data_IF_658584569816
#
_entry.id   IF_658584569816
#
_cell.length_a   1.000
_cell.length_b   1.000
_cell.length_c   1.000
_cell.angle_alpha   90.00
_cell.angle_beta   90.00
_cell.angle_gamma   90.00
#
_symmetry.space_group_name_H-M   'P 1'
#
loop_
_entity.id
_entity.type
_entity.pdbx_description
1 polymer ?
#
# COMPACT_ATOMS: atom_id res chain seq x y z
N UNK A 1 -20.45 -3.85 -19.23
CA UNK A 1 -19.10 -3.24 -20.04
C UNK A 1 -18.11 -3.22 -18.59
N UNK A 2 -17.95 -4.40 -18.37
CA UNK A 2 -16.22 -4.44 -17.17
C UNK A 2 -15.27 -3.78 -17.63
N UNK A 3 -14.57 -3.85 -18.70
CA UNK A 3 -13.47 -3.63 -19.04
C UNK A 3 -12.97 -2.22 -19.46
N UNK A 4 -14.12 -1.16 -19.30
CA UNK A 4 -13.59 0.10 -19.43
C UNK A 4 -13.20 0.24 -18.00
N UNK A 5 -13.69 -0.37 -16.55
CA UNK A 5 -13.36 0.11 -15.96
C UNK A 5 -11.99 0.21 -15.34
N UNK A 6 -11.39 -0.24 -16.12
CA UNK A 6 -9.87 -0.25 -15.72
C UNK A 6 -9.43 0.83 -16.34
N UNK A 7 -9.84 2.05 -17.45
CA UNK A 7 -9.54 2.80 -18.03
C UNK A 7 -10.01 4.24 -17.68
N UNK A 8 -11.52 4.24 -17.43
CA UNK A 8 -12.13 5.25 -17.05
C UNK A 8 -12.84 5.65 -15.73
N UNK A 9 -12.12 5.07 -15.07
CA UNK A 9 -13.58 4.79 -13.30
C UNK A 9 -12.93 6.30 -12.91
N UNK A 10 -13.60 7.08 -12.19
CA UNK A 10 -13.28 7.93 -11.61
C UNK A 10 -13.52 8.45 -10.19
N UNK A 11 -13.53 7.14 -9.11
CA UNK A 11 -13.74 7.15 -7.99
C UNK A 11 -12.31 5.98 -7.63
N UNK A 12 -11.97 6.13 -6.11
CA UNK A 12 -11.07 5.45 -5.75
C UNK A 12 -11.44 3.97 -5.67
N UNK A 13 -10.80 3.15 -5.87
CA UNK A 13 -11.40 1.62 -5.53
C UNK A 13 -10.65 0.84 -4.34
N UNK A 14 -10.94 -0.42 -4.11
CA UNK A 14 -10.23 -1.34 -3.14
C UNK A 14 -9.23 -2.37 -4.63
N UNK A 15 -8.09 -2.14 -4.59
CA UNK A 15 -7.33 -2.78 -5.55
C UNK A 15 -7.91 -2.39 -6.65
N UNK A 16 -8.19 -3.27 -7.69
CA UNK A 16 -8.97 -3.70 -8.69
C UNK A 16 -10.56 -3.66 -9.07
N UNK A 17 -11.02 -4.16 -7.76
CA UNK A 17 -12.20 -4.52 -7.47
C UNK A 17 -13.20 -3.50 -7.83
N UNK A 18 -14.05 -3.20 -8.85
CA UNK A 18 -14.63 -2.18 -8.94
C UNK A 18 -16.28 -1.65 -8.45
N UNK A 19 -16.24 -3.02 -7.50
CA UNK A 19 -17.79 -2.91 -6.96
C UNK A 19 -17.24 -2.57 -5.66
N UNK A 20 -16.04 -2.19 -5.07
CA UNK A 20 -15.59 -1.53 -3.67
C UNK A 20 -15.20 -0.11 -3.89
N UNK A 21 -15.76 0.54 -3.54
CA UNK A 21 -15.52 1.76 -3.84
C UNK A 21 -15.01 2.31 -2.56
N UNK A 22 -13.99 3.69 -2.75
CA UNK A 22 -12.96 3.86 -1.31
C UNK A 22 -14.08 4.82 -0.53
N UNK A 23 -14.37 4.75 0.59
CA UNK A 23 -14.31 6.08 1.34
C UNK A 23 -13.33 6.52 2.23
N UNK A 24 -14.11 8.20 2.00
CA UNK A 24 -13.43 9.26 2.94
C UNK A 24 -13.39 9.54 4.54
N UNK A 25 -12.88 8.11 4.96
CA UNK A 25 -12.92 8.17 6.15
C UNK A 25 -12.27 9.19 6.92
N UNK A 26 -11.29 9.81 6.59
CA UNK A 26 -10.25 10.80 6.70
C UNK A 26 -11.40 12.17 7.35
N UNK A 27 -13.11 12.41 6.07
CA UNK A 27 -13.77 13.35 7.13
C UNK A 27 -14.44 12.95 8.38
N UNK A 28 -14.78 13.93 9.52
CA UNK A 28 -14.67 13.27 10.47
C UNK A 28 -16.25 12.83 10.71
N UNK A 29 -17.61 13.35 10.21
CA UNK A 29 -18.60 13.16 9.85
C UNK A 29 -18.54 11.33 9.39
N UNK A 30 -18.11 10.95 8.06
CA UNK A 30 -17.83 9.92 7.83
C UNK A 30 -17.23 9.33 8.66
N UNK A 31 -16.31 9.49 9.32
CA UNK A 31 -15.83 8.87 10.55
C UNK A 31 -17.15 8.05 11.37
N UNK A 32 -17.54 9.10 12.18
CA UNK A 32 -18.71 8.97 12.75
C UNK A 32 -19.51 8.29 12.57
N UNK A 33 -20.65 8.42 11.38
CA UNK A 33 -20.87 7.84 10.78
C UNK A 33 -20.89 5.85 10.28
N UNK A 34 -19.83 5.85 9.92
CA UNK A 34 -19.25 4.80 9.33
C UNK A 34 -18.94 3.84 11.09
N UNK A 35 -17.89 4.33 11.94
CA UNK A 35 -18.13 3.43 13.05
C UNK A 35 -19.09 3.93 14.18
N UNK A 36 -20.45 4.59 14.40
CA UNK A 36 -21.06 4.38 14.99
C UNK A 36 -21.70 3.15 15.59
N UNK A 37 -22.09 2.31 14.60
CA UNK A 37 -22.26 0.81 15.63
C UNK A 37 -21.31 -0.03 16.13
N UNK A 38 -19.86 0.37 15.42
CA UNK A 38 -18.87 -0.58 15.74
C UNK A 38 -18.75 0.25 17.31
N UNK A 39 -18.64 1.32 17.66
CA UNK A 39 -18.31 2.19 19.16
C UNK A 39 -19.71 1.73 19.87
N UNK A 40 -20.67 1.69 19.30
CA UNK A 40 -21.85 1.02 20.21
C UNK A 40 -21.37 -0.56 21.28
N UNK A 41 -21.11 -0.99 20.04
CA UNK A 41 -20.82 -2.64 20.21
C UNK A 41 -19.69 -2.66 21.54
N UNK A 42 -19.11 -2.03 21.43
CA UNK A 42 -17.97 -1.66 22.35
C UNK A 42 -18.16 -1.15 23.84
N UNK A 43 -19.08 0.14 23.38
CA UNK A 43 -19.42 0.50 24.80
C UNK A 43 -20.35 -0.29 25.49
N UNK A 44 -20.85 -1.14 24.40
CA UNK A 44 -22.25 -2.46 25.37
C UNK A 44 -21.02 -3.44 25.78
N UNK A 45 -19.97 -3.65 25.18
CA UNK A 45 -18.89 -4.33 25.87
C UNK A 45 -19.64 -5.69 25.15
N UNK A 46 -20.14 -5.32 24.15
CA UNK A 46 -19.99 -6.62 22.85
C UNK A 46 -18.98 -7.09 22.17
N UNK A 47 -17.53 -6.72 22.19
CA UNK A 47 -16.33 -6.24 21.76
C UNK A 47 -15.63 -5.87 22.82
N UNK A 48 -14.67 -6.78 22.54
CA UNK A 48 -13.04 -5.99 23.50
C UNK A 48 -11.81 -5.69 22.66
N UNK A 49 -11.81 -5.62 21.36
CA UNK A 49 -11.11 -4.96 20.83
C UNK A 49 -11.20 -5.06 19.23
N UNK A 50 -10.43 -4.45 18.02
CA UNK A 50 -10.33 -4.05 17.17
C UNK A 50 -9.84 -4.66 15.55
N UNK A 51 -9.71 -5.50 14.71
CA UNK A 51 -8.65 -5.65 13.10
C UNK A 51 -9.21 -4.75 12.56
N UNK A 52 -8.27 -3.95 11.96
CA UNK A 52 -8.58 -2.92 11.08
C UNK A 52 -7.82 -3.63 9.81
N UNK A 53 -8.98 -3.86 8.48
CA UNK A 53 -8.85 -4.15 7.54
C UNK A 53 -8.25 -3.18 6.38
N UNK A 54 -6.71 -3.11 5.33
CA UNK A 54 -6.59 -2.51 4.85
C UNK A 54 -6.22 -0.63 5.29
N UNK A 55 -5.41 -0.72 6.40
CA UNK A 55 -4.97 0.92 6.72
C UNK A 55 -4.36 1.49 5.52
N UNK A 56 -3.29 0.93 4.85
CA UNK A 56 -2.61 1.26 4.29
C UNK A 56 -3.15 1.70 2.65
N UNK A 57 -4.78 1.17 2.64
CA UNK A 57 -5.91 2.03 1.92
C UNK A 57 -6.02 3.56 2.21
N UNK A 58 -6.17 3.90 3.58
CA UNK A 58 -6.50 5.27 4.13
C UNK A 58 -5.57 6.45 3.59
N UNK A 59 -6.18 7.73 3.28
CA UNK A 59 -5.89 9.16 3.12
C UNK A 59 -4.88 9.40 4.31
N UNK A 60 -5.04 9.33 5.46
CA UNK A 60 -4.32 9.41 6.70
C UNK A 60 -4.74 8.59 7.96
N UNK A 61 -4.07 7.06 7.59
CA UNK A 61 -4.01 6.20 8.65
C UNK A 61 -3.55 6.28 9.68
N UNK A 62 -2.78 7.66 10.16
CA UNK A 62 -2.07 7.57 11.57
C UNK A 62 -3.42 8.38 12.35
N UNK A 63 -3.50 9.72 11.22
CA UNK A 63 -4.58 10.40 12.05
C UNK A 63 -6.27 9.75 12.31
N UNK A 64 -6.37 8.64 11.40
CA UNK A 64 -7.81 7.49 11.49
C UNK A 64 -7.29 6.75 12.83
N UNK A 65 -5.81 6.00 13.25
CA UNK A 65 -5.74 5.46 14.27
C UNK A 65 -5.88 6.01 15.69
N UNK A 66 -5.23 7.41 15.44
CA UNK A 66 -5.51 8.44 16.63
C UNK A 66 -6.93 8.79 17.19
N UNK A 67 -7.79 9.05 15.76
CA UNK A 67 -8.74 9.31 16.15
C UNK A 67 -9.65 7.71 16.87
N UNK A 68 -9.34 6.83 16.40
CA UNK A 68 -10.06 5.57 16.74
C UNK A 68 -9.52 4.94 18.09
N UNK A 69 -8.45 5.34 18.61
CA UNK A 69 -7.89 4.86 19.34
C UNK A 69 -8.56 6.05 20.61
N UNK A 70 -8.93 6.96 20.25
CA UNK A 70 -9.45 8.17 21.59
C UNK A 70 -11.53 7.36 21.71
N UNK A 71 -11.83 7.48 20.51
CA UNK A 71 -13.37 7.09 20.37
C UNK A 71 -13.55 6.04 20.92
N UNK A 72 -12.36 4.58 21.01
CA UNK A 72 -12.45 3.39 21.51
C UNK A 72 -12.33 3.54 23.28
N UNK A 73 -11.71 4.43 23.87
CA UNK A 73 -10.78 4.49 25.15
C UNK A 73 -9.71 3.72 24.96
N UNK A 74 -8.62 3.82 23.80
CA UNK A 74 -7.31 2.72 23.76
C UNK A 74 -7.79 1.60 23.67
N UNK A 75 -9.01 0.93 23.44
CA UNK A 75 -9.00 -0.51 22.92
C UNK A 75 -7.90 -1.38 22.13
N UNK A 76 -7.62 -2.67 22.69
CA UNK A 76 -6.73 -3.16 21.93
C UNK A 76 -6.92 -3.34 20.65
N UNK A 77 -5.99 -2.49 19.49
CA UNK A 77 -6.06 -3.16 18.53
C UNK A 77 -5.32 -3.44 17.22
N UNK A 78 -5.65 -4.06 16.47
CA UNK A 78 -4.78 -4.27 15.65
C UNK A 78 -4.67 -4.18 14.27
N UNK A 79 -3.79 -4.06 13.28
CA UNK A 79 -3.83 -3.47 11.79
C UNK A 79 -3.30 -4.59 11.00
N UNK A 80 -3.68 -4.39 9.75
CA UNK A 80 -3.65 -5.69 8.76
C UNK A 80 -2.81 -5.12 7.61
N UNK A 81 -1.60 -5.05 8.42
CA UNK A 81 -0.31 -3.83 7.46
C UNK A 81 0.55 -5.40 7.26
N UNK A 82 1.23 -5.20 6.10
CA UNK A 82 2.19 -5.92 5.43
C UNK A 82 3.34 -5.22 5.50
N UNK A 83 4.27 -6.05 6.53
CA UNK A 83 5.77 -5.16 6.76
C UNK A 83 6.82 -5.84 5.39
N UNK A 84 7.40 -5.62 4.48
CA UNK A 84 8.58 -5.56 4.02
C UNK A 84 10.16 -5.78 4.49
N UNK A 85 10.68 -6.81 4.59
CA UNK A 85 11.88 -6.98 4.87
C UNK A 85 12.08 -6.42 6.09
N UNK A 86 13.29 -5.94 6.65
CA UNK A 86 13.28 -5.09 7.69
C UNK A 86 12.29 -3.80 8.44
N UNK A 87 11.65 -3.61 7.55
CA UNK A 87 10.31 -2.64 7.76
C UNK A 87 9.92 -2.84 9.14
N UNK A 88 9.49 -1.63 10.37
CA UNK A 88 8.90 -1.71 11.07
C UNK A 88 7.25 -0.95 11.14
N UNK A 89 6.59 -1.64 11.87
CA UNK A 89 5.65 -0.47 12.15
C UNK A 89 5.60 0.76 12.57
N UNK A 90 5.09 1.97 12.02
CA UNK A 90 4.66 3.12 12.24
C UNK A 90 5.12 3.21 14.04
N UNK A 91 5.67 4.05 14.43
CA UNK A 91 5.81 3.59 16.41
C UNK A 91 4.63 5.13 16.81
N UNK A 92 4.45 5.93 15.93
CA UNK A 92 3.07 6.77 16.08
C UNK A 92 1.77 5.85 16.28
N UNK A 93 1.43 4.90 15.64
CA UNK A 93 0.47 4.36 15.11
C UNK A 93 -0.14 3.66 16.42
N UNK A 94 -1.42 4.07 16.86
CA UNK A 94 -1.74 3.52 18.53
C UNK A 94 -2.33 2.78 18.41
N UNK A 95 -1.48 1.39 18.08
CA UNK A 95 -2.51 -0.35 17.67
C UNK A 95 -1.31 -0.67 18.74
N UNK A 96 -1.64 -1.89 18.82
CA UNK A 96 -0.77 -3.31 19.49
C UNK A 96 -0.45 -3.82 18.75
N UNK A 97 -0.17 -3.94 17.80
CA UNK A 97 1.09 -4.39 16.36
C UNK A 97 0.04 -5.06 15.05
N UNK A 98 0.77 -5.95 14.28
CA UNK A 98 -0.19 -6.10 12.71
C UNK A 98 -0.84 -6.97 13.25
N UNK A 99 -1.41 -8.17 11.93
CA UNK A 99 -1.97 -8.96 12.41
C UNK A 99 -0.85 -10.24 12.19
N UNK A 100 0.38 -10.21 11.94
CA UNK A 100 1.35 -11.07 12.56
C UNK A 100 1.77 -12.06 11.21
N UNK A 101 1.58 -11.39 10.18
CA UNK A 101 2.31 -11.99 8.88
C UNK A 101 3.75 -11.70 8.79
N UNK A 102 4.64 -10.75 9.21
CA UNK A 102 5.68 -10.80 9.69
C UNK A 102 6.15 -11.76 10.73
N UNK A 103 5.44 -12.25 11.45
CA UNK A 103 5.76 -13.51 12.47
C UNK A 103 5.81 -14.69 12.03
N UNK A 104 4.62 -15.01 10.78
CA UNK A 104 4.20 -15.53 10.08
C UNK A 104 5.59 -16.27 8.83
N UNK A 105 6.18 -14.98 8.57
CA UNK A 105 7.35 -15.48 7.38
C UNK A 105 8.63 -15.98 7.89
N UNK A 106 8.69 -15.12 9.63
CA UNK A 106 9.90 -15.78 10.06
C UNK A 106 9.76 -17.15 10.55
N UNK A 107 8.62 -17.47 11.34
CA UNK A 107 8.18 -18.83 11.55
C UNK A 107 8.47 -20.02 10.06
N UNK A 108 7.94 -19.39 8.94
CA UNK A 108 7.73 -20.66 8.24
C UNK A 108 9.77 -20.58 7.90
N UNK A 109 10.33 -19.84 8.17
CA UNK A 109 11.73 -19.95 7.87
C UNK A 109 12.64 -20.66 8.35
N UNK A 110 12.13 -21.03 9.47
CA UNK A 110 12.67 -22.00 10.91
C UNK A 110 12.36 -23.33 10.39
N UNK A 111 11.64 -23.69 9.45
CA UNK A 111 10.77 -25.22 8.77
C UNK A 111 11.94 -25.41 7.36
N UNK A 112 12.26 -24.47 6.77
CA UNK A 112 12.58 -24.42 5.26
C UNK A 112 14.45 -24.65 5.33
N UNK A 113 14.55 -25.67 4.56
CA UNK A 113 16.17 -25.82 4.43
C UNK A 113 16.78 -25.04 3.99
N UNK A 114 17.87 -24.26 4.06
CA UNK A 114 18.29 -23.18 2.92
C UNK A 114 19.25 -24.49 1.77
N UNK A 115 19.70 -25.26 1.91
CA UNK A 115 20.19 -26.23 0.79
C UNK A 115 18.90 -26.86 -0.06
N UNK A 116 17.95 -27.88 0.45
CA UNK A 116 17.19 -27.84 -0.48
C UNK A 116 16.00 -27.05 -1.71
N UNK A 117 16.45 -25.77 -0.53
CA UNK A 117 15.58 -24.86 -1.30
C UNK A 117 16.22 -24.27 -2.61
N UNK A 118 17.56 -24.28 -2.29
CA UNK A 118 18.79 -24.04 -3.74
C UNK A 118 18.43 -25.29 -4.72
N UNK A 119 18.52 -26.10 -4.12
CA UNK A 119 17.97 -27.80 -4.67
C UNK A 119 17.37 -27.45 -5.72
N UNK A 120 15.65 -27.00 -5.28
CA UNK A 120 14.34 -27.22 -6.13
C UNK A 120 14.79 -26.04 -6.94
N UNK A 121 14.87 -24.35 -6.21
CA UNK A 121 15.54 -23.79 -7.89
C UNK A 121 16.26 -23.66 -8.57
N UNK A 122 17.14 -24.77 -8.56
CA UNK A 122 18.10 -25.47 -9.73
C UNK A 122 17.39 -26.41 -10.47
N UNK A 123 16.92 -27.35 -9.89
CA UNK A 123 15.72 -28.07 -10.29
C UNK A 123 14.49 -27.60 -11.14
N UNK A 124 13.91 -26.54 -10.79
CA UNK A 124 12.92 -25.34 -11.15
C UNK A 124 13.61 -24.94 -12.53
N UNK A 125 14.89 -24.34 -12.77
CA UNK A 125 15.30 -23.65 -13.89
C UNK A 125 15.56 -24.37 -14.91
N UNK A 126 16.51 -26.14 -14.41
CA UNK A 126 16.70 -26.63 -15.33
C UNK A 126 15.60 -27.63 -16.23
N UNK A 127 14.50 -27.94 -15.70
CA UNK A 127 13.13 -28.43 -16.18
C UNK A 127 12.54 -26.99 -16.85
N UNK A 128 11.72 -25.84 -16.23
CA UNK A 128 11.25 -24.97 -16.37
C UNK A 128 11.65 -24.15 -17.58
N UNK A 129 13.38 -23.95 -17.45
CA UNK A 129 13.71 -23.07 -18.28
C UNK A 129 13.06 -21.67 -18.88
N UNK A 130 12.81 -20.92 -17.36
CA UNK A 130 11.88 -19.69 -17.19
C UNK A 130 12.72 -18.67 -17.87
N UNK A 131 12.11 -17.25 -18.58
CA UNK A 131 12.61 -16.16 -18.75
C UNK A 131 13.17 -15.75 -17.41
N UNK A 132 14.26 -14.44 -17.87
CA UNK A 132 14.41 -13.85 -16.21
C UNK A 132 13.96 -13.22 -15.75
N UNK A 133 12.94 -12.52 -16.54
CA UNK A 133 11.53 -11.27 -16.05
C UNK A 133 10.40 -12.51 -15.73
N UNK A 134 10.24 -13.75 -15.54
CA UNK A 134 8.99 -14.47 -15.71
C UNK A 134 8.93 -15.67 -14.99
N UNK A 135 9.93 -15.68 -13.92
CA UNK A 135 10.00 -16.85 -12.98
C UNK A 135 11.76 -16.87 -13.01
N UNK A 136 12.80 -16.48 -13.69
CA UNK A 136 14.31 -17.28 -13.92
C UNK A 136 14.86 -15.94 -12.99
N UNK A 137 14.44 -14.84 -13.02
CA UNK A 137 14.92 -14.03 -11.71
C UNK A 137 14.00 -13.27 -11.07
N UNK A 138 14.02 -13.51 -9.80
CA UNK A 138 12.75 -12.30 -9.11
C UNK A 138 12.95 -11.01 -9.37
N UNK A 139 13.89 -10.49 -8.76
CA UNK A 139 13.86 -8.94 -9.16
C UNK A 139 13.38 -8.53 -10.52
N UNK A 140 13.29 -9.41 -11.51
CA UNK A 140 12.99 -8.79 -13.15
C UNK A 140 11.61 -9.10 -12.85
N UNK A 141 11.28 -10.50 -12.37
CA UNK A 141 9.98 -11.08 -12.49
C UNK A 141 8.93 -9.94 -11.74
N UNK A 142 9.12 -9.38 -10.34
CA UNK A 142 8.69 -8.56 -9.59
C UNK A 142 8.21 -7.08 -10.11
N UNK A 143 9.32 -6.69 -11.11
CA UNK A 143 9.49 -5.47 -11.77
C UNK A 143 8.22 -5.94 -13.12
N UNK A 144 8.55 -6.41 -13.62
CA UNK A 144 7.93 -6.60 -14.70
C UNK A 144 5.91 -6.91 -14.32
N UNK A 145 6.23 -7.66 -13.65
CA UNK A 145 4.30 -7.49 -12.65
C UNK A 145 3.78 -6.28 -12.27
N UNK A 146 5.29 -5.94 -11.54
CA UNK A 146 4.41 -4.33 -11.37
C UNK A 146 4.07 -3.45 -12.29
N UNK A 147 4.93 -3.00 -13.50
CA UNK A 147 4.65 -2.45 -14.37
C UNK A 147 3.27 -3.07 -15.14
N UNK A 148 3.14 -4.45 -15.38
CA UNK A 148 1.66 -5.00 -15.83
C UNK A 148 0.59 -4.37 -15.06
N UNK A 149 0.60 -4.14 -13.41
CA UNK A 149 -0.60 -3.91 -12.49
C UNK A 149 -0.33 -2.13 -12.75
N UNK A 150 0.62 -1.10 -13.17
CA UNK A 150 0.50 0.22 -12.93
C UNK A 150 -0.10 0.82 -14.65
N UNK A 151 0.19 -0.63 -16.15
CA UNK A 151 -0.23 -0.07 -16.96
C UNK A 151 -1.39 -0.56 -17.14
N UNK A 152 -1.81 -1.47 -16.78
CA UNK A 152 -2.80 -2.03 -17.31
C UNK A 152 -4.00 -2.59 -16.50
N UNK A 153 -4.00 -3.07 -15.05
CA UNK A 153 -4.86 -3.12 -13.98
C UNK A 153 -5.20 -1.71 -13.21
N UNK A 154 -4.17 -0.90 -12.79
CA UNK A 154 -4.26 0.46 -12.70
C UNK A 154 -4.26 1.64 -13.11
N UNK A 155 -4.58 1.39 -14.11
CA UNK A 155 -4.32 2.51 -15.28
C UNK A 155 -4.82 3.76 -15.31
N UNK A 156 -6.40 3.89 -14.43
CA UNK A 156 -6.38 4.90 -14.83
C UNK A 156 -6.44 5.72 -13.30
N UNK A 157 -6.04 4.87 -12.58
CA UNK A 157 -5.52 5.45 -11.28
C UNK A 157 -3.71 6.08 -11.45
N UNK A 158 -3.08 5.53 -12.11
CA UNK A 158 -1.73 6.04 -12.54
C UNK A 158 -1.95 7.13 -13.79
N UNK A 159 -2.88 7.23 -14.83
CA UNK A 159 -3.83 8.43 -15.31
C UNK A 159 -3.96 9.92 -14.25
N UNK A 160 -4.96 9.58 -13.63
CA UNK A 160 -5.28 10.18 -12.52
C UNK A 160 -4.07 11.29 -11.67
N UNK A 161 -3.11 10.38 -10.96
CA UNK A 161 -1.68 11.07 -10.73
C UNK A 161 -1.09 11.38 -11.48
N UNK A 162 -1.10 11.01 -12.61
CA UNK A 162 -0.67 12.34 -14.19
C UNK A 162 -1.26 13.40 -14.22
N UNK A 163 -2.16 13.39 -14.09
CA UNK A 163 -3.05 14.07 -14.22
C UNK A 163 -3.16 15.06 -12.98
N UNK A 164 -3.26 14.91 -11.98
CA UNK A 164 -3.15 15.68 -10.75
C UNK A 164 -1.32 16.38 -10.36
N UNK A 165 -0.69 16.04 -11.05
CA UNK A 165 0.90 16.41 -11.41
C UNK A 165 1.46 17.10 -12.16
N UNK A 166 0.22 17.54 -13.19
CA UNK A 166 0.59 17.76 -14.52
C UNK A 166 -0.19 19.74 -14.10
N UNK A 167 -1.49 19.24 -13.16
CA UNK A 167 -2.55 20.19 -12.36
C UNK A 167 -1.61 20.70 -11.40
N UNK A 168 -0.38 20.38 -10.60
CA UNK A 168 0.30 20.94 -10.11
C UNK A 168 1.54 21.88 -10.58
N UNK A 169 2.19 21.15 -11.38
CA UNK A 169 3.14 21.50 -12.58
C UNK A 169 2.79 22.75 -12.67
N UNK A 170 1.50 23.13 -13.61
CA UNK A 170 0.58 24.00 -14.33
C UNK A 170 0.75 25.46 -13.25
N UNK A 171 0.46 25.34 -12.21
CA UNK A 171 0.39 26.22 -11.18
C UNK A 171 2.02 27.08 -11.06
N UNK A 172 2.85 26.52 -10.98
CA UNK A 172 3.91 27.05 -10.42
C UNK A 172 5.27 27.31 -11.65
N UNK A 173 5.34 28.19 -12.31
CA UNK A 173 6.26 28.79 -13.30
C UNK A 173 7.54 27.97 -13.63
N UNK A 174 8.43 27.86 -12.04
CA UNK A 174 9.01 26.95 -12.01
C UNK A 174 9.63 25.48 -13.00
N UNK A 175 8.21 25.43 -12.49
CA UNK A 175 7.58 23.91 -13.03
C UNK A 175 7.33 23.19 -13.81
N UNK A 176 6.74 24.16 -14.79
CA UNK A 176 5.91 24.69 -16.24
C UNK A 176 6.32 23.44 -17.38
N UNK A 177 7.30 23.83 -17.69
CA UNK A 177 8.25 22.59 -18.49
C UNK A 177 8.28 21.18 -17.88
N UNK A 178 7.32 20.66 -17.29
CA UNK A 178 7.29 19.37 -17.63
C UNK A 178 6.31 18.40 -18.87
N UNK A 179 6.82 17.94 -19.79
CA UNK A 179 6.13 17.31 -20.45
C UNK A 179 4.91 15.96 -20.01
N UNK A 180 3.99 16.04 -20.19
CA UNK A 180 2.49 14.93 -19.94
C UNK A 180 3.22 13.31 -19.91
N UNK A 181 3.67 13.12 -20.47
CA UNK A 181 4.89 11.79 -21.12
C UNK A 181 5.87 11.80 -20.16
N UNK A 182 6.52 12.48 -19.07
CA UNK A 182 7.47 12.54 -18.53
C UNK A 182 7.31 12.60 -17.18
N UNK A 183 6.22 13.26 -16.56
CA UNK A 183 5.35 12.95 -15.76
C UNK A 183 5.07 11.53 -15.55
N UNK A 184 4.38 11.12 -16.49
CA UNK A 184 3.50 9.65 -16.23
C UNK A 184 4.47 8.50 -16.44
N UNK A 185 5.76 8.96 -17.40
CA UNK A 185 7.21 8.04 -16.47
C UNK A 185 7.71 8.38 -15.37
N UNK A 186 7.69 9.06 -14.59
CA UNK A 186 8.34 9.36 -13.20
C UNK A 186 7.40 8.39 -12.38
N UNK A 187 6.22 9.02 -12.77
CA UNK A 187 5.30 8.29 -11.82
C UNK A 187 5.05 7.09 -11.59
N UNK A 188 5.53 6.48 -12.88
CA UNK A 188 5.23 4.61 -13.42
C UNK A 188 6.46 4.26 -12.36
N UNK A 189 7.52 5.01 -12.83
CA UNK A 189 9.36 4.60 -12.38
C UNK A 189 8.63 4.32 -10.74
N UNK A 190 8.54 5.29 -9.94
CA UNK A 190 8.28 5.51 -8.59
C UNK A 190 7.67 4.58 -7.80
N UNK A 191 6.46 4.25 -8.57
CA UNK A 191 5.23 3.12 -8.30
C UNK A 191 5.99 1.87 -8.33
N UNK A 192 6.89 1.62 -9.33
CA UNK A 192 7.30 -0.19 -9.44
C UNK A 192 8.76 0.04 -8.57
N UNK A 193 9.26 1.37 -8.18
CA UNK A 193 10.33 0.77 -7.40
C UNK A 193 9.83 1.07 -6.09
N UNK A 194 9.19 1.52 -5.40
CA UNK A 194 8.73 1.57 -3.88
C UNK A 194 8.94 0.26 -3.67
N UNK A 195 10.26 0.14 -2.49
CA UNK A 195 10.42 -1.10 -1.89
C UNK A 195 9.40 -1.41 -0.78
N UNK A 196 8.39 -0.73 -0.57
CA UNK A 196 7.59 -1.25 0.82
C UNK A 196 5.48 -0.59 -0.16
N UNK A 197 4.91 -1.34 0.71
CA UNK A 197 3.75 -1.14 0.46
C UNK A 197 3.18 0.51 -0.40
N UNK A 198 3.59 1.34 1.33
CA UNK A 198 3.17 2.92 0.78
C UNK A 198 4.41 3.96 1.92
N UNK A 199 5.12 4.50 1.44
CA UNK A 199 5.57 5.34 2.58
C UNK A 199 4.39 5.91 3.42
N UNK A 200 4.40 6.33 4.49
CA UNK A 200 3.76 7.37 5.08
C UNK A 200 4.10 9.34 5.00
N UNK A 201 3.85 10.07 4.15
CA UNK A 201 3.63 11.35 4.09
C UNK A 201 2.65 12.23 4.36
N UNK A 202 2.62 13.16 5.54
CA UNK A 202 1.87 14.47 5.58
C UNK A 202 2.22 15.59 5.30
N UNK A 203 1.12 16.23 4.10
CA UNK A 203 1.30 17.36 3.12
C UNK A 203 1.93 18.53 4.12
N UNK A 204 2.85 19.12 4.34
CA UNK A 204 3.96 20.22 5.24
C UNK A 204 4.47 19.95 6.18
N UNK A 205 4.55 18.47 6.60
CA UNK A 205 5.27 17.71 7.62
C UNK A 205 6.44 17.53 7.30
N UNK A 206 7.82 17.44 7.80
CA UNK A 206 8.95 16.31 6.96
C UNK A 206 8.55 14.76 6.83
N UNK A 207 9.02 14.26 5.89
CA UNK A 207 8.85 12.73 5.76
C UNK A 207 9.04 11.92 7.19
N UNK A 208 8.36 10.95 7.39
CA UNK A 208 8.40 10.21 8.60
C UNK A 208 9.80 9.32 7.84
N UNK A 209 10.28 8.91 9.29
CA UNK A 209 12.09 8.60 8.70
C UNK A 209 11.77 7.19 8.36
N UNK A 210 10.50 6.36 7.91
CA UNK A 210 10.48 5.24 6.84
C UNK A 210 10.33 5.88 5.79
N UNK A 211 9.60 6.93 5.48
CA UNK A 211 9.38 7.51 3.67
C UNK A 211 10.23 8.08 3.37
N UNK A 212 11.42 8.44 4.52
CA UNK A 212 12.60 9.24 3.84
C UNK A 212 13.61 7.75 3.83
N UNK A 213 13.47 6.94 4.44
CA UNK A 213 14.64 5.79 4.21
C UNK A 213 13.95 5.25 2.73
N UNK A 214 12.93 4.56 2.70
CA UNK A 214 12.20 4.14 1.52
C UNK A 214 12.53 5.16 0.02
N UNK A 215 11.88 6.65 0.49
CA UNK A 215 11.92 7.42 -0.62
C UNK A 215 13.83 7.98 -1.40
N UNK A 216 14.52 7.41 -0.18
CA UNK A 216 15.88 8.04 -0.36
C UNK A 216 17.27 6.84 -0.88
N UNK A 217 16.17 5.08 -0.55
CA UNK A 217 17.29 4.21 -0.99
C UNK A 217 17.39 4.48 -2.57
N UNK A 218 18.39 4.56 -2.99
CA UNK A 218 19.11 4.13 -4.46
C UNK A 218 19.66 2.74 -4.34
N UNK A 219 18.45 1.79 -4.58
CA UNK A 219 18.95 0.41 -5.11
C UNK A 219 18.80 0.00 -6.41
#
# INVERSE_FOLDING_TARGET
WWRLARTELNYRRFFTVPELIGVRVEHPEVFEDTHAKVLELLRDGVLDGLRIDHPDGLAAPAAYLERLNEATGGRWTVVEKILTGDEHLPAEWAVAGTTGYDALHRIDGVFTDPSGAEELVGRYREFAGPPGDRGGDWTATVRRAAYRVVTHELAAETAWLTRLAAAICDRDPALRDHAPWALRTAIRELLVRIPVYRPYVTAGEPPTRIAEETLTDTA
#
